data_IF_787892415402
#
_entry.id   IF_787892415402
#
_cell.length_a   1.000
_cell.length_b   1.000
_cell.length_c   1.000
_cell.angle_alpha   90.00
_cell.angle_beta   90.00
_cell.angle_gamma   90.00
#
_symmetry.space_group_name_H-M   'P 1'
#
loop_
_entity.id
_entity.type
_entity.pdbx_description
1 polymer ?
#
# COMPACT_ATOMS: atom_id res chain seq x y z
N UNK A 1 83.59 36.25 -26.67
CA UNK A 1 82.48 36.29 -27.04
C UNK A 1 81.85 34.57 -27.14
N UNK A 2 80.79 34.83 -25.96
CA UNK A 2 80.22 33.31 -26.16
C UNK A 2 79.33 33.72 -25.09
N UNK A 3 77.97 33.70 -26.36
CA UNK A 3 76.33 34.19 -25.70
C UNK A 3 76.25 32.64 -24.86
N UNK A 4 75.78 32.49 -23.73
CA UNK A 4 75.10 31.16 -23.68
C UNK A 4 73.55 31.45 -23.51
N UNK A 5 72.93 30.34 -24.11
CA UNK A 5 71.56 30.42 -24.46
C UNK A 5 71.19 29.92 -23.33
N UNK A 6 70.06 30.37 -22.25
CA UNK A 6 69.30 29.96 -21.41
C UNK A 6 68.03 29.57 -21.94
N UNK A 7 67.93 27.78 -21.78
CA UNK A 7 66.82 26.79 -21.75
C UNK A 7 65.80 27.33 -21.00
N UNK A 8 64.90 27.60 -20.82
CA UNK A 8 63.66 27.48 -19.62
C UNK A 8 62.51 26.61 -20.53
N UNK A 9 62.45 25.67 -19.27
CA UNK A 9 61.68 23.87 -19.58
C UNK A 9 60.23 25.04 -18.61
N UNK A 10 59.28 25.29 -19.63
CA UNK A 10 57.92 25.26 -18.59
C UNK A 10 57.52 24.15 -18.60
N UNK A 11 57.26 23.69 -17.37
CA UNK A 11 56.56 22.34 -16.65
C UNK A 11 55.27 22.77 -16.15
N UNK A 12 54.46 22.46 -17.56
CA UNK A 12 52.95 22.36 -17.41
C UNK A 12 52.44 21.11 -16.26
N UNK A 13 51.53 21.82 -15.50
CA UNK A 13 51.22 20.77 -14.54
C UNK A 13 49.53 20.43 -14.86
N UNK A 14 49.05 19.95 -15.38
CA UNK A 14 48.15 19.35 -15.60
C UNK A 14 47.56 18.48 -14.58
N UNK A 15 46.45 19.86 -13.99
CA UNK A 15 45.79 19.33 -12.59
C UNK A 15 44.49 18.86 -12.93
N UNK A 16 44.52 17.38 -12.90
CA UNK A 16 43.11 16.37 -13.36
C UNK A 16 42.26 17.10 -11.88
N UNK A 17 41.22 17.71 -12.26
CA UNK A 17 40.09 18.05 -11.03
C UNK A 17 39.12 16.62 -11.66
N UNK A 18 39.65 16.02 -10.64
CA UNK A 18 38.14 14.78 -10.34
C UNK A 18 37.35 15.07 -9.81
N UNK A 19 36.01 15.69 -10.78
CA UNK A 19 34.99 15.41 -10.47
C UNK A 19 34.36 14.51 -9.88
N UNK A 20 34.17 13.91 -8.26
CA UNK A 20 33.55 12.90 -7.71
C UNK A 20 32.27 12.84 -7.98
N UNK A 21 31.49 12.59 -8.45
CA UNK A 21 30.16 12.38 -8.84
C UNK A 21 29.62 11.55 -7.40
N UNK A 22 28.96 12.38 -7.05
CA UNK A 22 28.63 12.55 -5.21
C UNK A 22 27.55 11.54 -5.37
N UNK A 23 27.10 9.78 -5.88
CA UNK A 23 26.30 9.49 -6.01
C UNK A 23 25.11 9.57 -5.45
N UNK A 24 24.11 10.09 -5.48
CA UNK A 24 23.39 10.46 -4.17
C UNK A 24 22.65 9.15 -3.91
N UNK A 25 22.95 8.82 -2.38
CA UNK A 25 22.15 7.13 -1.95
C UNK A 25 20.61 7.33 -2.38
N UNK A 26 20.18 6.50 -2.95
CA UNK A 26 18.70 6.39 -3.34
C UNK A 26 17.77 6.47 -1.77
N UNK A 27 16.93 7.36 -1.61
CA UNK A 27 16.29 7.80 -0.78
C UNK A 27 15.26 6.79 -0.33
N UNK A 28 14.72 5.55 0.14
CA UNK A 28 14.28 4.58 -0.40
C UNK A 28 12.60 4.98 0.68
N UNK A 29 12.70 5.79 1.53
CA UNK A 29 11.45 6.37 2.57
C UNK A 29 10.97 7.75 1.88
N UNK A 30 11.61 8.67 1.36
CA UNK A 30 11.08 9.82 0.23
C UNK A 30 9.91 8.36 -0.98
N UNK A 31 11.01 7.82 -1.77
CA UNK A 31 10.10 6.40 -2.59
C UNK A 31 8.85 6.20 -2.07
N UNK A 32 8.84 5.26 -1.25
CA UNK A 32 7.91 5.04 -0.21
C UNK A 32 7.20 6.06 0.17
N UNK A 33 6.96 7.53 0.48
CA UNK A 33 6.24 8.40 0.91
C UNK A 33 5.15 8.53 -0.49
N UNK A 34 6.44 8.52 -1.79
CA UNK A 34 5.56 8.84 -2.98
C UNK A 34 4.75 7.60 -3.46
N UNK A 35 4.85 6.89 -3.53
CA UNK A 35 4.05 5.41 -3.75
C UNK A 35 3.05 5.73 -2.98
N UNK A 36 2.77 6.01 -1.47
CA UNK A 36 1.42 6.12 -0.90
C UNK A 36 1.15 6.92 -1.79
N UNK A 37 1.15 8.70 -1.70
CA UNK A 37 0.59 9.64 -2.21
C UNK A 37 0.07 8.94 -3.74
N UNK A 38 0.89 8.40 -4.48
CA UNK A 38 0.31 8.13 -6.00
C UNK A 38 -0.86 7.01 -5.65
N UNK A 39 -0.75 5.92 -4.57
CA UNK A 39 -1.53 4.93 -4.56
C UNK A 39 -3.22 5.49 -3.86
N UNK A 40 -2.88 6.72 -3.28
CA UNK A 40 -4.27 7.43 -2.66
C UNK A 40 -4.05 9.00 -1.75
N UNK A 41 -4.93 9.46 -2.37
CA UNK A 41 -5.41 10.97 -1.03
C UNK A 41 -5.15 10.54 0.25
N UNK A 42 -5.13 11.47 0.79
CA UNK A 42 -5.26 11.35 2.07
C UNK A 42 -6.45 11.84 2.79
N UNK A 43 -7.77 12.40 2.57
CA UNK A 43 -8.68 11.37 2.78
C UNK A 43 -9.42 11.73 1.39
N UNK A 44 -10.27 10.43 1.39
CA UNK A 44 -11.18 10.02 0.24
C UNK A 44 -12.38 9.19 0.52
N UNK A 45 -13.29 8.55 -0.04
CA UNK A 45 -13.82 7.68 -0.66
C UNK A 45 -13.60 6.79 -1.67
N UNK A 46 -14.33 5.28 -1.63
CA UNK A 46 -14.21 4.83 -3.02
C UNK A 46 -15.19 3.62 -2.89
N UNK A 47 -15.66 2.88 -3.93
CA UNK A 47 -16.25 1.52 -3.84
C UNK A 47 -15.35 0.67 -4.51
N UNK A 48 -15.14 -0.40 -3.93
CA UNK A 48 -14.54 -1.95 -4.13
C UNK A 48 -15.46 -2.96 -4.71
N UNK A 49 -15.34 -3.82 -5.38
CA UNK A 49 -15.64 -5.03 -5.62
C UNK A 49 -14.60 -6.00 -5.04
N UNK A 50 -14.66 -6.76 -4.27
CA UNK A 50 -13.72 -8.13 -3.89
C UNK A 50 -14.74 -9.14 -4.23
N UNK A 51 -13.63 -10.06 -4.89
CA UNK A 51 -13.92 -11.36 -5.38
C UNK A 51 -12.95 -12.34 -4.66
N UNK A 52 -13.83 -13.18 -4.00
CA UNK A 52 -13.26 -14.81 -3.37
C UNK A 52 -13.22 -15.76 -4.51
N UNK A 53 -11.86 -16.15 -4.98
CA UNK A 53 -12.46 -17.67 -5.90
C UNK A 53 -11.67 -19.03 -5.18
N UNK A 54 -12.40 -20.13 -4.64
CA UNK A 54 -12.61 -20.84 -3.83
C UNK A 54 -11.59 -22.13 -5.29
N UNK A 55 -10.83 -23.02 -4.92
CA UNK A 55 -9.87 -24.29 -5.08
C UNK A 55 -10.86 -24.67 -6.68
N UNK A 56 -12.09 -24.57 -6.97
CA UNK A 56 -13.43 -25.11 -7.45
C UNK A 56 -13.71 -24.56 -8.76
N UNK A 57 -13.21 -23.38 -8.27
CA UNK A 57 -13.72 -22.07 -9.65
C UNK A 57 -14.87 -21.26 -8.81
N UNK A 58 -15.78 -21.91 -8.11
CA UNK A 58 -16.82 -21.22 -7.04
C UNK A 58 -16.61 -19.45 -6.82
N UNK A 59 -17.34 -18.85 -7.15
CA UNK A 59 -16.64 -17.34 -6.83
C UNK A 59 -17.44 -16.82 -6.22
N UNK A 60 -17.16 -15.97 -4.89
CA UNK A 60 -18.42 -14.97 -3.79
C UNK A 60 -17.44 -13.50 -4.20
N UNK A 61 -18.85 -12.57 -5.00
CA UNK A 61 -18.75 -11.43 -4.69
C UNK A 61 -19.18 -10.40 -3.56
N UNK A 62 -18.70 -9.54 -3.42
CA UNK A 62 -19.02 -8.34 -2.29
C UNK A 62 -18.49 -7.19 -3.35
N UNK A 63 -19.58 -6.16 -2.51
CA UNK A 63 -18.96 -4.46 -3.00
C UNK A 63 -19.48 -3.93 -1.33
N UNK A 64 -17.94 -3.31 -1.71
CA UNK A 64 -17.58 -2.38 -0.27
C UNK A 64 -17.91 -0.72 -0.75
N UNK A 65 -18.40 -0.07 0.01
CA UNK A 65 -18.12 0.99 0.24
C UNK A 65 -16.89 1.51 1.71
N UNK A 66 -15.61 2.34 0.98
CA UNK A 66 -14.64 2.85 2.18
C UNK A 66 -14.54 4.13 2.15
N UNK A 67 -14.41 4.53 3.01
CA UNK A 67 -13.80 6.03 3.58
C UNK A 67 -12.73 6.19 3.91
N UNK A 68 -11.08 7.17 3.84
CA UNK A 68 -10.33 7.45 4.76
C UNK A 68 -10.35 8.77 4.84
N UNK A 69 -9.62 8.89 6.39
CA UNK A 69 -9.67 10.09 6.64
C UNK A 69 -8.27 10.00 7.01
N UNK A 70 -6.89 10.99 7.10
CA UNK A 70 -5.44 11.32 7.60
C UNK A 70 -4.81 10.07 7.14
N UNK A 71 -3.91 9.65 8.13
CA UNK A 71 -3.14 8.79 8.09
C UNK A 71 -3.41 7.73 8.86
N UNK A 72 -4.37 7.51 9.49
CA UNK A 72 -4.87 6.65 10.44
C UNK A 72 -5.92 6.39 10.42
N UNK A 73 -6.86 6.69 9.80
CA UNK A 73 -8.37 6.63 10.35
C UNK A 73 -9.63 6.01 8.95
N UNK A 74 -9.69 4.73 8.93
CA UNK A 74 -10.51 3.85 7.70
C UNK A 74 -11.76 3.47 8.28
N UNK A 75 -13.25 3.62 7.43
CA UNK A 75 -14.19 2.44 7.62
C UNK A 75 -14.06 1.94 6.29
N UNK A 76 -15.00 0.73 6.41
CA UNK A 76 -15.55 0.07 5.37
C UNK A 76 -17.10 -0.46 5.79
N UNK A 77 -17.83 -0.56 4.63
CA UNK A 77 -19.16 -1.34 4.73
C UNK A 77 -19.11 -1.61 3.51
N UNK A 78 -20.25 -3.26 3.84
CA UNK A 78 -20.50 -4.00 2.93
C UNK A 78 -21.76 -3.89 2.53
N UNK A 79 -22.12 -3.46 0.83
CA UNK A 79 -23.27 -3.46 0.52
C UNK A 79 -23.87 -4.42 0.00
N UNK A 80 -23.24 -5.93 -0.35
CA UNK A 80 -23.73 -6.56 -1.22
C UNK A 80 -23.02 -7.75 -0.39
N UNK A 81 -23.24 -9.47 -0.95
CA UNK A 81 -24.24 -9.58 -0.81
C UNK A 81 -25.92 -9.30 0.31
N UNK A 82 -26.95 -8.94 0.34
CA UNK A 82 -27.45 -9.01 1.37
C UNK A 82 -27.77 -9.98 2.59
N UNK A 83 -26.74 -11.00 2.44
CA UNK A 83 -26.03 -11.21 4.17
C UNK A 83 -24.91 -10.59 4.64
N UNK A 84 -24.26 -10.04 3.99
CA UNK A 84 -23.29 -9.14 4.46
C UNK A 84 -23.70 -7.57 4.72
N UNK A 85 -25.02 -7.17 4.49
CA UNK A 85 -25.12 -5.90 4.05
C UNK A 85 -25.45 -4.98 5.67
N UNK A 86 -24.97 -3.90 5.34
CA UNK A 86 -24.78 -3.47 7.14
C UNK A 86 -23.43 -3.88 7.73
N UNK A 87 -22.59 -4.56 7.74
CA UNK A 87 -21.96 -5.29 7.83
C UNK A 87 -20.34 -3.91 7.89
N UNK A 88 -20.23 -3.50 8.80
CA UNK A 88 -18.97 -2.25 9.10
C UNK A 88 -17.67 -2.32 10.36
N UNK A 89 -16.51 -2.33 9.19
CA UNK A 89 -15.15 -2.08 10.00
C UNK A 89 -14.81 -0.62 9.98
N UNK A 90 -13.74 -0.44 11.49
CA UNK A 90 -13.15 0.72 11.44
C UNK A 90 -11.68 0.34 11.93
N UNK A 91 -11.00 0.81 11.24
CA UNK A 91 -9.74 1.06 11.96
C UNK A 91 -9.31 2.67 12.26
N UNK A 92 -8.70 2.82 13.81
CA UNK A 92 -8.02 3.86 14.26
C UNK A 92 -6.49 3.63 14.72
N UNK A 93 -5.81 3.88 13.89
CA UNK A 93 -3.76 3.32 13.80
C UNK A 93 -3.94 1.88 13.82
N UNK A 94 -3.55 1.12 15.19
CA UNK A 94 -2.96 -0.07 15.44
C UNK A 94 -4.53 -0.79 15.60
N UNK A 95 -5.74 -0.15 15.83
CA UNK A 95 -6.61 -0.45 16.88
C UNK A 95 -7.95 -1.15 15.53
N UNK A 96 -8.83 -2.15 15.57
CA UNK A 96 -9.51 -2.65 14.27
C UNK A 96 -11.00 -3.26 14.69
N UNK A 97 -12.06 -2.91 14.38
CA UNK A 97 -13.45 -3.04 14.69
C UNK A 97 -14.39 -3.47 14.44
N UNK A 98 -15.47 -4.23 14.63
CA UNK A 98 -16.45 -4.87 13.25
C UNK A 98 -17.35 -4.83 14.19
N UNK A 99 -18.64 -4.62 13.04
CA UNK A 99 -19.59 -4.32 13.59
C UNK A 99 -20.43 -5.00 12.85
N UNK A 100 -21.32 -6.01 13.07
CA UNK A 100 -22.20 -6.96 12.28
C UNK A 100 -24.12 -6.37 12.96
N UNK A 101 -25.03 -5.68 12.27
CA UNK A 101 -26.08 -5.33 12.53
C UNK A 101 -26.77 -6.50 13.27
N UNK A 102 -26.51 -8.07 13.23
CA UNK A 102 -27.39 -8.45 14.47
C UNK A 102 -26.49 -8.89 15.27
N UNK A 103 -25.38 -8.53 15.53
CA UNK A 103 -24.98 -8.33 16.81
C UNK A 103 -24.99 -7.05 17.39
N UNK A 104 -25.18 -5.95 16.82
CA UNK A 104 -25.73 -5.00 17.55
C UNK A 104 -24.71 -4.12 18.73
N UNK A 105 -23.58 -4.45 18.31
CA UNK A 105 -22.14 -3.89 19.05
C UNK A 105 -20.90 -4.26 18.13
N UNK A 106 -19.79 -3.18 18.26
CA UNK A 106 -18.43 -3.55 17.54
C UNK A 106 -17.64 -4.61 18.59
N UNK A 107 -17.07 -5.11 17.90
CA UNK A 107 -16.19 -6.55 18.64
C UNK A 107 -14.85 -6.20 17.75
N UNK A 108 -13.79 -6.45 18.56
CA UNK A 108 -12.17 -6.36 18.16
C UNK A 108 -11.93 -7.19 17.52
N UNK A 109 -11.46 -6.75 16.19
CA UNK A 109 -10.84 -7.62 15.44
C UNK A 109 -9.42 -7.74 14.92
N UNK A 110 -8.53 -8.56 14.46
CA UNK A 110 -7.34 -8.26 14.22
C UNK A 110 -6.81 -8.30 12.87
N UNK A 111 -5.45 -7.55 12.43
CA UNK A 111 -4.80 -7.43 11.41
C UNK A 111 -4.91 -8.34 10.24
N UNK A 112 -4.61 -9.71 10.85
CA UNK A 112 -4.10 -10.76 10.43
C UNK A 112 -5.93 -11.61 9.95
N UNK A 113 -6.77 -11.54 10.85
CA UNK A 113 -7.75 -11.80 10.12
C UNK A 113 -8.32 -11.72 9.15
N UNK A 114 -9.10 -13.47 8.30
CA UNK A 114 -9.29 -12.97 6.98
C UNK A 114 -10.72 -12.88 6.80
N UNK A 115 -10.94 -11.71 5.94
CA UNK A 115 -12.21 -11.11 5.37
C UNK A 115 -12.81 -12.29 4.75
N UNK A 116 -14.13 -12.63 4.97
CA UNK A 116 -15.36 -13.27 4.58
C UNK A 116 -14.72 -14.80 4.20
N UNK A 117 -13.51 -15.07 4.53
CA UNK A 117 -12.99 -16.59 4.21
C UNK A 117 -12.01 -16.65 2.81
N UNK A 118 -12.00 -15.39 2.69
CA UNK A 118 -10.66 -14.94 1.56
C UNK A 118 -9.32 -14.88 1.75
N UNK A 119 -8.23 -14.88 0.75
CA UNK A 119 -7.00 -14.57 1.07
C UNK A 119 -6.77 -13.14 1.43
N UNK A 120 -7.43 -12.11 1.30
CA UNK A 120 -7.44 -10.58 1.80
C UNK A 120 -7.71 -10.47 3.80
N UNK A 121 -7.08 -9.90 4.00
CA UNK A 121 -7.47 -9.86 5.48
C UNK A 121 -8.07 -8.88 6.13
N UNK A 122 -8.06 -7.79 7.59
CA UNK A 122 -8.87 -6.63 7.72
C UNK A 122 -7.62 -5.57 7.23
N UNK A 123 -6.03 -5.90 7.31
CA UNK A 123 -5.42 -5.02 7.08
C UNK A 123 -5.42 -4.87 5.29
N UNK A 124 -5.60 -5.26 4.74
CA UNK A 124 -5.68 -5.08 3.17
C UNK A 124 -7.08 -4.79 2.89
N UNK A 125 -8.30 -4.64 3.50
CA UNK A 125 -9.60 -3.67 3.70
C UNK A 125 -9.14 -2.51 4.03
N UNK A 126 -8.78 -2.10 5.53
CA UNK A 126 -8.52 -0.71 5.39
C UNK A 126 -6.82 -0.85 5.68
N UNK A 127 -6.33 -0.54 4.66
CA UNK A 127 -5.33 -0.16 4.50
C UNK A 127 -4.44 1.18 4.77
N UNK A 128 -3.55 1.17 5.28
CA UNK A 128 -3.10 2.94 5.97
C UNK A 128 -2.07 2.82 4.61
N UNK A 129 -1.34 3.65 5.05
CA UNK A 129 -0.33 4.28 4.02
C UNK A 129 1.08 3.50 4.50
N UNK A 130 1.68 2.66 3.42
CA UNK A 130 3.11 2.19 3.80
C UNK A 130 3.98 2.81 4.63
N UNK A 131 4.42 3.92 4.44
CA UNK A 131 5.21 4.80 5.31
C UNK A 131 4.58 5.01 7.10
N UNK A 132 3.55 4.77 7.49
CA UNK A 132 3.18 5.03 8.42
C UNK A 132 3.18 3.19 9.25
N UNK A 133 2.74 2.38 8.39
CA UNK A 133 3.34 1.16 9.00
C UNK A 133 4.77 0.42 9.02
N UNK A 134 5.05 1.09 8.38
CA UNK A 134 6.82 0.87 7.83
C UNK A 134 8.29 1.31 7.76
N UNK A 135 9.21 0.69 8.14
CA UNK A 135 10.57 0.97 7.86
C UNK A 135 11.20 0.63 6.84
N UNK A 136 11.75 1.78 5.52
CA UNK A 136 12.53 1.04 4.50
C UNK A 136 13.86 0.52 5.23
N UNK A 137 14.12 -0.76 5.08
CA UNK A 137 15.81 -1.11 5.61
C UNK A 137 16.85 -1.22 4.66
N UNK A 138 16.57 -1.55 3.34
CA UNK A 138 17.02 -1.42 2.04
C UNK A 138 16.40 -0.76 0.97
N UNK A 139 17.01 -0.21 -0.06
CA UNK A 139 16.72 -0.01 -1.52
C UNK A 139 17.42 -0.48 -2.60
N UNK A 140 17.20 -1.28 -4.02
CA UNK A 140 18.49 -1.23 -4.70
C UNK A 140 17.26 -0.90 -5.85
N UNK A 141 17.95 -0.71 -7.04
CA UNK A 141 17.51 -0.65 -8.10
C UNK A 141 17.69 -1.77 -9.54
N UNK A 142 16.98 -2.35 -10.08
CA UNK A 142 17.48 -3.05 -11.32
C UNK A 142 16.66 -2.62 -12.40
N UNK A 143 17.00 -2.19 -13.49
CA UNK A 143 16.42 -1.75 -14.94
C UNK A 143 15.51 -0.94 -14.71
N UNK A 144 14.12 -0.87 -14.81
CA UNK A 144 13.18 0.71 -14.99
C UNK A 144 12.52 0.35 -13.12
N UNK A 145 13.57 -0.39 -12.35
CA UNK A 145 12.43 -0.94 -11.01
C UNK A 145 13.07 -0.34 -10.15
N UNK A 146 12.18 -0.01 -8.80
CA UNK A 146 13.18 -0.12 -7.52
C UNK A 146 12.02 -1.48 -6.64
N UNK A 147 13.40 -1.82 -5.91
CA UNK A 147 13.16 -3.13 -4.77
C UNK A 147 13.47 -2.15 -3.50
N UNK A 148 12.15 -2.54 -2.77
CA UNK A 148 12.44 -1.63 -1.63
C UNK A 148 11.56 -2.67 -0.23
N UNK A 149 12.57 -3.45 0.58
CA UNK A 149 12.94 -4.24 1.99
C UNK A 149 12.56 -3.70 2.91
N UNK A 150 11.07 -3.69 3.18
CA UNK A 150 10.40 -2.86 4.73
C UNK A 150 9.93 -3.95 5.46
N UNK A 151 10.10 -2.92 6.78
CA UNK A 151 9.88 -3.91 7.87
C UNK A 151 9.06 -3.22 8.73
N UNK A 152 8.46 -3.69 9.40
CA UNK A 152 6.93 -3.37 10.40
C UNK A 152 7.58 -2.34 11.36
N UNK A 153 7.41 -1.49 11.87
CA UNK A 153 7.08 -1.01 12.80
C UNK A 153 6.84 -0.72 14.31
N UNK A 154 5.72 -2.38 14.30
CA UNK A 154 5.18 -2.74 15.79
C UNK A 154 4.49 -3.54 15.06
N UNK A 155 4.32 -4.72 16.18
CA UNK A 155 3.80 -6.32 16.20
C UNK A 155 2.90 -6.29 15.97
N UNK A 156 1.84 -4.82 15.71
CA UNK A 156 0.04 -4.79 15.41
C UNK A 156 0.11 -4.91 13.97
N UNK A 157 1.18 -4.52 13.10
CA UNK A 157 1.29 -4.45 11.59
C UNK A 157 1.44 -5.77 11.53
N UNK A 158 0.32 -6.41 9.88
CA UNK A 158 0.11 -7.52 9.99
C UNK A 158 0.90 -8.58 9.32
N UNK A 159 2.16 -8.27 8.43
CA UNK A 159 3.08 -8.22 8.13
C UNK A 159 4.54 -7.46 8.94
N UNK A 160 5.69 -8.92 9.10
CA UNK A 160 6.64 -8.07 9.77
C UNK A 160 7.37 -7.62 8.68
N UNK A 161 7.32 -8.19 7.61
CA UNK A 161 8.33 -7.40 6.10
C UNK A 161 7.30 -7.70 5.18
N UNK A 162 7.86 -6.51 4.15
CA UNK A 162 7.73 -6.86 2.72
C UNK A 162 8.63 -6.58 1.97
N UNK A 163 8.58 -7.00 0.61
CA UNK A 163 9.28 -6.82 -0.26
C UNK A 163 8.12 -6.16 -1.58
N UNK A 164 8.64 -5.14 -1.75
CA UNK A 164 8.04 -4.07 -2.74
C UNK A 164 8.79 -3.57 -3.79
N UNK A 165 8.21 -4.00 -4.79
CA UNK A 165 8.69 -3.79 -6.72
C UNK A 165 7.78 -2.68 -6.93
N UNK A 166 8.60 -1.73 -7.47
CA UNK A 166 8.04 -0.53 -7.84
C UNK A 166 8.49 0.12 -9.33
N UNK A 167 7.77 0.47 -9.99
CA UNK A 167 7.83 1.14 -11.86
C UNK A 167 8.54 2.46 -11.16
N UNK A 168 9.52 2.55 -11.78
CA UNK A 168 10.16 4.10 -11.47
C UNK A 168 9.72 4.97 -12.62
N UNK A 169 9.16 5.40 -12.95
CA UNK A 169 8.27 6.04 -14.42
C UNK A 169 7.12 6.84 -13.27
N UNK A 170 6.55 5.90 -12.75
CA UNK A 170 5.35 6.09 -12.33
C UNK A 170 5.01 5.83 -10.49
N UNK A 171 6.29 5.39 -10.04
CA UNK A 171 6.06 4.96 -8.48
C UNK A 171 4.94 4.56 -8.34
N UNK A 172 4.53 3.48 -8.69
CA UNK A 172 3.48 2.42 -8.98
C UNK A 172 3.80 1.13 -8.47
N UNK A 173 3.52 0.66 -7.36
CA UNK A 173 3.58 -0.70 -6.82
C UNK A 173 3.67 -1.91 -7.97
N UNK A 174 4.12 -2.58 -8.09
CA UNK A 174 3.65 -3.94 -9.52
C UNK A 174 3.25 -5.56 -8.00
N UNK A 175 4.59 -5.30 -7.61
CA UNK A 175 4.04 -6.65 -6.77
C UNK A 175 4.81 -6.46 -4.97
N UNK A 176 3.74 -6.72 -4.37
CA UNK A 176 3.95 -6.54 -2.99
C UNK A 176 3.69 -8.47 -2.40
N UNK A 177 5.42 -8.40 -1.65
CA UNK A 177 5.53 -10.26 -0.93
C UNK A 177 5.70 -9.64 0.62
N UNK A 178 4.66 -10.35 0.97
CA UNK A 178 4.23 -10.12 2.64
C UNK A 178 4.70 -11.34 3.38
N UNK A 179 5.79 -10.96 4.34
CA UNK A 179 6.63 -12.11 5.23
C UNK A 179 6.36 -12.22 6.32
N UNK A 180 6.39 -13.19 7.42
CA UNK A 180 5.90 -13.39 8.45
C UNK A 180 7.65 -13.24 9.57
N UNK A 181 8.14 -12.82 10.51
CA UNK A 181 8.73 -12.40 11.59
C UNK A 181 9.73 -13.93 11.20
N UNK A 182 9.38 -14.77 10.44
CA UNK A 182 10.57 -16.37 10.13
C UNK A 182 10.70 -16.07 9.04
N UNK A 183 10.59 -15.22 8.18
CA UNK A 183 10.79 -15.36 6.42
C UNK A 183 9.95 -16.07 5.93
N UNK A 184 8.77 -16.40 6.73
CA UNK A 184 7.82 -17.34 5.37
C UNK A 184 7.15 -16.36 4.76
N UNK A 185 6.97 -16.44 3.83
CA UNK A 185 5.89 -15.82 2.66
C UNK A 185 4.78 -16.22 3.36
N UNK A 186 3.55 -15.04 3.32
CA UNK A 186 2.44 -15.11 3.52
C UNK A 186 1.21 -15.31 2.34
N UNK A 187 1.49 -13.86 1.56
CA UNK A 187 0.85 -14.18 0.41
C UNK A 187 2.06 -12.92 -1.01
N UNK A 188 1.12 -13.02 -2.02
CA UNK A 188 1.77 -12.03 -2.73
C UNK A 188 0.46 -11.22 -3.13
N UNK A 189 0.86 -9.62 -3.15
CA UNK A 189 -0.03 -8.45 -3.58
C UNK A 189 0.11 -8.94 -5.40
N UNK A 190 -0.34 -7.97 -6.01
CA UNK A 190 -0.18 -7.89 -7.58
C UNK A 190 -1.13 -6.86 -8.45
N UNK A 191 -0.16 -5.87 -8.45
CA UNK A 191 -1.47 -4.45 -8.83
C UNK A 191 -1.43 -4.27 -10.41
N UNK A 192 -2.35 -4.70 -10.95
CA UNK A 192 -2.51 -4.50 -12.36
C UNK A 192 -3.65 -3.36 -12.93
N UNK A 193 -3.58 -3.06 -13.78
CA UNK A 193 -4.85 -2.30 -14.97
C UNK A 193 -4.60 -0.38 -14.43
N UNK A 194 -3.85 0.45 -14.58
CA UNK A 194 -3.91 1.17 -14.51
C UNK A 194 -5.21 2.27 -15.01
N UNK A 195 -5.51 3.01 -13.99
CA UNK A 195 -6.71 3.27 -14.55
C UNK A 195 -6.54 4.83 -14.01
N UNK A 196 -7.29 5.66 -14.63
CA UNK A 196 -7.21 7.35 -14.54
C UNK A 196 -8.55 8.05 -13.44
N UNK A 197 -8.72 7.91 -12.30
CA UNK A 197 -9.50 7.91 -11.06
C UNK A 197 -10.24 9.71 -11.50
N UNK A 198 -9.60 10.46 -12.07
CA UNK A 198 -9.54 12.00 -12.40
C UNK A 198 -8.36 12.65 -11.20
N UNK A 199 -8.60 14.07 -11.54
CA UNK A 199 -7.62 15.23 -11.07
C UNK A 199 -6.42 14.64 -10.96
N UNK A 200 -6.12 13.90 -11.57
CA UNK A 200 -4.58 13.69 -11.93
C UNK A 200 -4.18 12.00 -11.16
N UNK A 201 -5.04 11.45 -10.64
CA UNK A 201 -5.29 10.09 -9.85
C UNK A 201 -5.02 9.00 -10.70
N UNK A 202 -3.56 8.83 -11.27
CA UNK A 202 -3.50 7.62 -11.96
C UNK A 202 -3.06 6.72 -11.05
N UNK A 203 -3.39 5.27 -10.98
CA UNK A 203 -3.14 4.53 -10.23
C UNK A 203 -3.58 2.74 -10.68
N UNK A 204 -3.17 1.65 -10.02
CA UNK A 204 -3.71 0.13 -10.33
C UNK A 204 -5.44 0.44 -9.90
N UNK A 205 -6.27 -0.40 -10.60
CA UNK A 205 -7.49 -0.50 -10.54
C UNK A 205 -7.87 -1.82 -10.13
N UNK A 206 -7.23 -2.68 -10.35
CA UNK A 206 -6.99 -3.97 -9.81
C UNK A 206 -6.15 -4.39 -8.93
N UNK A 207 -5.99 -5.05 -7.82
CA UNK A 207 -4.98 -6.12 -6.94
C UNK A 207 -5.49 -7.38 -6.96
N UNK A 208 -4.75 -8.07 -6.95
CA UNK A 208 -4.89 -9.88 -7.25
C UNK A 208 -4.04 -10.32 -5.99
N UNK A 209 -4.36 -11.48 -5.10
CA UNK A 209 -3.66 -11.87 -4.46
C UNK A 209 -3.60 -13.31 -4.56
N UNK A 210 -2.75 -14.25 -4.18
CA UNK A 210 -3.11 -15.41 -3.82
C UNK A 210 -1.88 -15.74 -2.49
N UNK A 211 -1.57 -17.00 -1.79
CA UNK A 211 -1.19 -17.51 -1.05
C UNK A 211 -0.51 -18.69 -0.53
N UNK A 212 0.87 -18.95 -0.43
CA UNK A 212 1.39 -20.29 -0.34
C UNK A 212 0.41 -21.07 0.70
N UNK A 213 0.00 -20.24 1.88
CA UNK A 213 -0.79 -21.39 2.36
C UNK A 213 -2.19 -21.86 2.41
N UNK A 214 -2.88 -21.26 1.57
CA UNK A 214 -4.14 -21.30 0.92
C UNK A 214 -3.91 -21.94 -0.53
N UNK A 215 -3.09 -22.65 -0.77
CA UNK A 215 -3.30 -23.45 -2.36
C UNK A 215 -4.65 -23.32 -2.88
N UNK A 216 -4.97 -22.64 -4.01
CA UNK A 216 -5.92 -22.85 -5.17
C UNK A 216 -6.72 -21.55 -4.64
N UNK A 217 -6.80 -21.08 -3.49
CA UNK A 217 -7.55 -19.67 -3.32
C UNK A 217 -6.74 -18.97 -4.06
N UNK A 218 -7.42 -17.86 -4.51
CA UNK A 218 -7.33 -16.59 -4.82
C UNK A 218 -8.07 -15.34 -4.95
N UNK A 219 -8.00 -13.64 -4.61
CA UNK A 219 -8.73 -13.05 -4.13
C UNK A 219 -8.24 -11.91 -5.12
N UNK A 220 -9.20 -10.97 -5.68
CA UNK A 220 -9.29 -10.02 -6.79
C UNK A 220 -10.19 -8.37 -5.92
N UNK A 221 -9.25 -7.85 -5.86
CA UNK A 221 -10.10 -6.43 -5.58
C UNK A 221 -10.01 -5.67 -6.75
N UNK A 222 -10.71 -4.95 -6.84
CA UNK A 222 -11.10 -3.93 -8.32
C UNK A 222 -11.55 -3.01 -7.44
N UNK A 223 -11.23 -1.72 -8.02
CA UNK A 223 -10.88 -0.40 -7.41
C UNK A 223 -12.03 0.69 -7.67
N UNK A 224 -12.75 1.00 -7.82
CA UNK A 224 -14.12 2.23 -8.49
C UNK A 224 -14.51 3.27 -7.96
N UNK A 225 -14.42 4.09 -8.68
CA UNK A 225 -15.44 5.62 -7.96
C UNK A 225 -14.52 6.45 -6.69
N UNK A 226 -12.84 6.04 -6.54
CA UNK A 226 -12.08 6.92 -6.06
C UNK A 226 -12.13 8.37 -6.21
N UNK A 227 -12.53 9.19 -4.77
CA UNK A 227 -12.66 10.55 -5.15
C UNK A 227 -11.99 11.17 -3.51
N UNK A 228 -11.45 12.42 -3.97
CA UNK A 228 -11.11 12.89 -2.70
C UNK A 228 -12.29 13.11 -2.00
N UNK A 229 -12.74 13.01 -0.28
CA UNK A 229 -13.68 13.58 0.30
C UNK A 229 -13.31 14.15 1.65
N UNK A 230 -13.72 15.33 1.70
CA UNK A 230 -13.52 15.46 3.14
C UNK A 230 -14.32 14.94 4.29
N UNK A 231 -13.97 14.42 5.44
CA UNK A 231 -14.77 13.42 6.39
C UNK A 231 -15.17 14.68 8.10
N UNK A 232 -15.87 14.34 8.67
CA UNK A 232 -16.11 15.29 10.05
C UNK A 232 -15.68 13.73 10.59
N UNK A 233 -14.63 13.97 12.15
CA UNK A 233 -14.58 13.07 12.70
C UNK A 233 -14.78 12.01 13.58
N UNK A 234 -16.26 12.41 13.76
CA UNK A 234 -17.18 11.51 14.52
C UNK A 234 -17.73 10.51 13.46
N UNK A 235 -17.25 10.17 12.11
CA UNK A 235 -17.35 9.16 11.29
C UNK A 235 -16.87 7.92 11.87
N UNK A 236 -15.35 8.38 11.90
CA UNK A 236 -14.16 7.30 12.34
C UNK A 236 -14.63 6.96 14.25
N UNK A 237 -16.05 6.99 14.45
CA UNK A 237 -16.18 6.47 15.71
C UNK A 237 -17.01 5.08 15.53
N UNK A 238 -16.66 4.53 17.18
CA UNK A 238 -17.67 3.20 17.19
C UNK A 238 -19.15 3.02 16.97
N UNK A 239 -19.26 4.33 17.53
CA UNK A 239 -20.82 4.62 17.57
C UNK A 239 -21.78 5.38 16.29
N UNK A 240 -20.47 5.93 15.17
CA UNK A 240 -20.67 5.84 13.79
C UNK A 240 -21.12 4.21 12.90
N UNK A 241 -20.45 3.58 13.45
CA UNK A 241 -20.68 2.07 12.87
C UNK A 241 -21.79 1.75 11.89
N UNK A 242 -22.83 2.08 13.17
CA UNK A 242 -24.29 1.30 12.49
C UNK A 242 -24.86 2.14 11.38
N UNK A 243 -24.08 3.38 11.29
CA UNK A 243 -24.80 4.89 10.32
C UNK A 243 -23.87 4.55 8.61
N UNK A 244 -22.69 4.06 8.95
CA UNK A 244 -21.77 4.60 8.15
C UNK A 244 -22.48 3.93 6.61
N UNK A 245 -23.88 4.00 6.18
CA UNK A 245 -24.23 4.20 4.98
C UNK A 245 -25.36 5.54 4.61
N UNK A 246 -25.24 6.13 5.74
CA UNK A 246 -25.47 7.59 5.55
C UNK A 246 -24.61 8.20 5.10
N UNK A 247 -23.18 7.99 4.96
CA UNK A 247 -22.49 8.85 4.46
C UNK A 247 -22.30 9.01 2.43
N UNK A 248 -22.83 7.96 1.98
CA UNK A 248 -23.02 7.47 0.51
C UNK A 248 -24.34 8.66 0.00
#
# INVERSE_FOLDING_TARGET
MNKAITSMTVLTAFVLLMFATSASALDGTAILEQVDRKMQPESYEMYRKLINIEPDGNRKEYILYTAKKDQDKMIALFLSPASEKGRSTLRLGDNMWLYIPNVGKPIRITSLQSVIGGVFNNSDILSLDYNVEYTVKNITEEGERYFLDLKARNASVAYDGLKMEVEKSTLLPMVIECYAASGMLIKTLRYDKIEDFGNGLVRPSVLETDSPLYKGYKSVMVFAKLQEKEFKDEVFTLNYLPKVDELR
#
